data_IF_259385162370
#
_entry.id   IF_259385162370
#
_cell.length_a   1.000
_cell.length_b   1.000
_cell.length_c   1.000
_cell.angle_alpha   90.00
_cell.angle_beta   90.00
_cell.angle_gamma   90.00
#
_symmetry.space_group_name_H-M   'P 1'
#
loop_
_entity.id
_entity.type
_entity.pdbx_description
1 polymer ?
#
# COMPACT_ATOMS: atom_id res chain seq x y z
N UNK A 1 -7.87 -6.91 -21.40
CA UNK A 1 -8.00 -6.63 -23.08
C UNK A 1 -9.38 -5.83 -23.26
N UNK A 2 -10.53 -6.81 -23.40
CA UNK A 2 -11.52 -6.15 -23.66
C UNK A 2 -11.70 -4.71 -23.35
N UNK A 3 -11.86 -4.73 -21.87
CA UNK A 3 -11.51 -3.19 -21.02
C UNK A 3 -10.70 -2.18 -21.94
N UNK A 4 -9.71 -2.95 -22.03
CA UNK A 4 -8.51 -1.38 -22.62
C UNK A 4 -8.94 -1.27 -23.99
N UNK A 5 -8.98 -2.25 -25.05
CA UNK A 5 -9.17 -1.96 -25.99
C UNK A 5 -10.35 -1.44 -26.57
N UNK A 6 -11.74 -1.06 -25.80
CA UNK A 6 -12.88 -1.03 -26.06
C UNK A 6 -13.29 0.73 -24.89
N UNK A 7 -12.13 0.93 -24.60
CA UNK A 7 -11.90 2.23 -23.21
C UNK A 7 -13.06 2.02 -22.27
N UNK A 8 -13.83 0.85 -21.65
CA UNK A 8 -14.27 0.70 -21.29
C UNK A 8 -14.02 1.04 -19.28
N UNK A 9 -14.93 1.83 -18.76
CA UNK A 9 -14.43 2.57 -17.76
C UNK A 9 -14.31 1.63 -16.44
N UNK A 10 -15.07 0.57 -16.32
CA UNK A 10 -15.14 -0.42 -14.86
C UNK A 10 -15.33 -1.50 -15.46
N UNK A 11 -14.64 -2.90 -14.37
CA UNK A 11 -14.49 -4.02 -14.58
C UNK A 11 -16.53 -3.90 -14.81
N UNK A 12 -17.03 -3.78 -13.83
CA UNK A 12 -18.93 -3.66 -13.57
C UNK A 12 -19.24 -3.45 -14.92
N UNK A 13 -19.11 -2.26 -15.32
CA UNK A 13 -19.55 -2.37 -16.86
C UNK A 13 -19.38 -3.29 -17.76
N UNK A 14 -18.08 -3.59 -18.15
CA UNK A 14 -17.14 -4.24 -19.12
C UNK A 14 -18.05 -6.08 -18.77
N UNK A 15 -18.47 -6.38 -17.99
CA UNK A 15 -19.07 -7.50 -17.55
C UNK A 15 -20.45 -7.66 -17.63
N UNK A 16 -21.20 -6.39 -17.75
CA UNK A 16 -22.21 -6.06 -18.07
C UNK A 16 -22.46 -6.24 -19.61
N UNK A 17 -21.68 -5.78 -20.33
CA UNK A 17 -21.28 -5.60 -21.94
C UNK A 17 -21.18 -7.29 -22.55
N UNK A 18 -20.56 -7.98 -21.39
CA UNK A 18 -20.07 -9.17 -21.77
C UNK A 18 -21.52 -10.10 -21.58
N UNK A 19 -22.48 -9.76 -20.88
CA UNK A 19 -23.72 -10.13 -20.47
C UNK A 19 -24.53 -10.16 -21.65
N UNK A 20 -24.74 -9.32 -22.42
CA UNK A 20 -25.89 -9.02 -23.72
C UNK A 20 -24.74 -8.80 -25.04
N UNK A 21 -23.23 -9.08 -24.77
CA UNK A 21 -22.46 -9.27 -26.19
C UNK A 21 -21.91 -10.18 -26.61
N UNK A 22 -22.67 -10.99 -27.71
CA UNK A 22 -22.00 -12.21 -27.70
C UNK A 22 -21.13 -12.76 -28.26
N UNK A 23 -20.18 -11.28 -28.86
CA UNK A 23 -19.06 -11.63 -29.35
C UNK A 23 -17.89 -11.42 -28.18
N UNK A 24 -18.61 -11.25 -27.13
CA UNK A 24 -17.75 -10.66 -26.39
C UNK A 24 -17.45 -12.05 -25.41
N UNK A 25 -18.37 -12.37 -25.12
CA UNK A 25 -18.80 -14.43 -24.55
C UNK A 25 -17.75 -14.82 -25.30
N UNK A 26 -18.12 -15.27 -27.01
CA UNK A 26 -17.05 -16.14 -27.80
C UNK A 26 -15.45 -16.00 -27.85
N UNK A 27 -15.29 -14.61 -27.14
CA UNK A 27 -13.98 -14.11 -27.67
C UNK A 27 -13.42 -14.92 -26.06
N UNK A 28 -14.30 -14.89 -25.12
CA UNK A 28 -13.80 -14.84 -23.83
C UNK A 28 -14.11 -16.73 -23.81
N UNK A 29 -14.38 -17.33 -24.10
CA UNK A 29 -15.11 -19.05 -24.62
C UNK A 29 -15.83 -19.15 -23.58
N UNK A 30 -16.72 -18.15 -23.30
CA UNK A 30 -17.88 -18.41 -22.67
C UNK A 30 -19.17 -18.84 -23.35
N UNK A 31 -20.46 -19.52 -22.98
CA UNK A 31 -21.62 -19.99 -23.61
C UNK A 31 -22.48 -18.87 -23.81
N UNK A 32 -23.52 -18.88 -24.13
CA UNK A 32 -25.02 -17.79 -23.93
C UNK A 32 -25.47 -18.25 -22.63
N UNK A 33 -25.51 -19.50 -22.22
CA UNK A 33 -26.75 -19.83 -21.13
C UNK A 33 -24.88 -19.80 -20.16
N UNK A 34 -24.35 -19.68 -19.77
CA UNK A 34 -23.04 -19.66 -18.99
C UNK A 34 -23.08 -18.13 -18.03
N UNK A 35 -23.22 -18.95 -16.70
CA UNK A 35 -23.34 -17.42 -16.17
C UNK A 35 -21.65 -17.05 -15.64
N UNK A 36 -21.50 -15.56 -15.92
CA UNK A 36 -20.75 -15.18 -16.02
C UNK A 36 -20.25 -14.89 -14.34
N UNK A 37 -19.03 -15.01 -13.77
CA UNK A 37 -18.24 -14.40 -13.23
C UNK A 37 -18.95 -13.14 -11.73
N UNK A 38 -18.79 -12.47 -10.96
CA UNK A 38 -19.13 -11.33 -10.12
C UNK A 38 -17.99 -10.61 -11.01
N UNK A 39 -18.02 -9.57 -10.73
CA UNK A 39 -16.55 -8.46 -10.55
C UNK A 39 -15.92 -8.70 -9.56
N UNK A 40 -16.10 -8.91 -8.48
CA UNK A 40 -14.93 -9.07 -7.20
C UNK A 40 -14.40 -10.08 -7.84
N UNK A 41 -14.39 -11.43 -8.42
CA UNK A 41 -14.11 -12.28 -8.71
C UNK A 41 -12.42 -11.93 -9.05
N UNK A 42 -12.52 -10.79 -10.54
CA UNK A 42 -11.68 -10.50 -10.96
C UNK A 42 -10.77 -9.93 -9.83
N UNK A 43 -10.92 -9.00 -9.49
CA UNK A 43 -10.43 -8.23 -7.78
C UNK A 43 -9.57 -9.57 -7.16
N UNK A 44 -10.75 -10.35 -6.53
CA UNK A 44 -9.82 -11.19 -5.68
C UNK A 44 -8.58 -12.50 -6.48
N UNK A 45 -9.05 -12.60 -7.75
CA UNK A 45 -8.13 -13.29 -8.66
C UNK A 45 -6.64 -12.69 -8.91
N UNK A 46 -6.79 -11.51 -9.02
CA UNK A 46 -5.12 -10.27 -9.07
C UNK A 46 -4.79 -10.55 -8.01
N UNK A 47 -5.46 -10.27 -7.27
CA UNK A 47 -4.77 -10.30 -5.79
C UNK A 47 -3.94 -11.55 -5.27
N UNK A 48 -4.95 -12.34 -5.75
CA UNK A 48 -4.33 -13.83 -4.91
C UNK A 48 -2.97 -14.65 -6.02
N UNK A 49 -3.37 -14.13 -7.53
CA UNK A 49 -2.41 -14.56 -8.81
C UNK A 49 -1.03 -13.71 -8.03
N UNK A 50 -1.02 -12.55 -7.57
CA UNK A 50 0.26 -11.84 -7.75
C UNK A 50 0.90 -11.64 -6.72
N UNK A 51 0.32 -12.53 -5.50
CA UNK A 51 0.42 -12.31 -3.95
C UNK A 51 2.01 -12.48 -3.44
N UNK A 52 2.31 -13.57 -3.87
CA UNK A 52 3.22 -14.28 -3.70
C UNK A 52 4.30 -13.36 -4.85
N UNK A 53 4.54 -12.57 -5.95
CA UNK A 53 5.21 -12.07 -6.49
C UNK A 53 5.39 -10.81 -6.51
N UNK A 54 6.81 -10.82 -6.85
CA UNK A 54 7.69 -9.50 -6.77
C UNK A 54 7.25 -8.29 -7.61
N UNK A 55 6.28 -8.71 -8.70
CA UNK A 55 6.01 -8.22 -9.87
C UNK A 55 6.02 -6.82 -9.51
N UNK A 56 4.90 -6.32 -8.76
CA UNK A 56 4.83 -4.34 -8.96
C UNK A 56 5.62 -3.81 -7.81
N UNK A 57 6.08 -4.63 -7.38
CA UNK A 57 7.52 -3.76 -6.78
C UNK A 57 8.37 -3.77 -7.47
N UNK A 58 8.62 -4.54 -8.52
CA UNK A 58 9.81 -4.68 -9.77
C UNK A 58 9.49 -2.97 -10.46
N UNK A 59 7.66 -3.53 -10.88
CA UNK A 59 7.49 -2.34 -12.09
C UNK A 59 7.41 -0.84 -11.58
N UNK A 60 7.50 -0.88 -10.19
CA UNK A 60 6.78 0.77 -9.54
C UNK A 60 8.39 0.88 -9.18
N UNK A 61 9.75 0.12 -8.82
CA UNK A 61 11.01 0.65 -8.44
C UNK A 61 11.48 0.75 -10.11
N UNK A 62 11.31 0.46 -11.37
CA UNK A 62 11.55 0.52 -12.69
C UNK A 62 10.67 2.19 -13.53
N UNK A 63 9.23 2.31 -12.70
CA UNK A 63 9.32 3.74 -12.93
C UNK A 63 9.71 5.01 -12.00
N UNK A 64 10.21 4.18 -10.85
CA UNK A 64 10.80 5.42 -10.40
C UNK A 64 12.14 5.57 -10.59
N UNK A 65 12.96 4.58 -11.26
CA UNK A 65 14.08 4.38 -11.96
C UNK A 65 13.87 5.86 -13.20
N UNK A 66 13.19 5.18 -14.01
CA UNK A 66 13.05 6.64 -14.88
C UNK A 66 12.65 7.78 -14.35
N UNK A 67 11.52 7.72 -13.50
CA UNK A 67 11.20 9.34 -13.42
C UNK A 67 12.66 9.76 -12.16
N UNK A 68 13.26 9.36 -11.98
CA UNK A 68 14.68 10.04 -11.09
C UNK A 68 15.53 10.48 -12.30
N UNK A 69 15.58 9.17 -13.74
CA UNK A 69 16.67 9.77 -14.59
C UNK A 69 16.31 10.84 -15.27
N UNK A 70 14.51 10.90 -15.47
CA UNK A 70 14.32 12.33 -15.88
C UNK A 70 14.71 13.47 -14.98
N UNK A 71 15.20 13.14 -13.54
CA UNK A 71 15.04 14.83 -13.03
C UNK A 71 13.58 15.00 -12.46
N UNK A 72 12.72 13.95 -12.19
CA UNK A 72 11.06 14.10 -12.06
C UNK A 72 10.99 14.31 -10.31
N UNK A 73 12.78 13.60 -9.52
CA UNK A 73 11.96 13.24 -8.19
C UNK A 73 13.34 14.74 -7.40
N UNK A 74 12.72 15.05 -6.55
CA UNK A 74 13.61 16.36 -5.78
C UNK A 74 14.26 15.25 -4.47
N UNK A 75 15.12 14.71 -4.36
CA UNK A 75 15.65 14.27 -3.30
C UNK A 75 15.72 15.09 -1.96
N UNK A 76 15.46 16.03 -1.78
CA UNK A 76 15.67 17.40 -0.72
C UNK A 76 14.73 17.02 0.11
N UNK A 77 13.56 16.70 -0.22
CA UNK A 77 12.36 16.78 0.32
C UNK A 77 11.16 15.57 0.29
N UNK A 78 11.80 14.82 0.89
CA UNK A 78 10.96 13.20 1.08
C UNK A 78 9.74 13.83 2.11
N UNK A 79 8.56 13.31 1.23
CA UNK A 79 7.12 14.16 1.61
C UNK A 79 6.41 12.86 2.34
N UNK A 80 6.73 12.09 3.18
CA UNK A 80 5.83 10.89 4.01
C UNK A 80 4.44 11.21 4.32
N UNK A 81 3.54 11.00 3.63
CA UNK A 81 2.18 11.21 3.96
C UNK A 81 1.57 9.96 4.77
N UNK A 82 1.65 9.64 5.86
CA UNK A 82 0.91 8.50 6.59
C UNK A 82 -0.46 8.53 6.94
N UNK A 83 -1.42 8.35 5.75
CA UNK A 83 -2.29 7.59 6.08
C UNK A 83 -2.42 6.27 6.83
N UNK A 84 -2.99 6.85 8.09
CA UNK A 84 -3.70 6.10 8.92
C UNK A 84 -4.95 5.32 8.55
N UNK A 85 -4.80 3.91 7.96
CA UNK A 85 -5.08 2.87 7.88
C UNK A 85 -5.38 1.99 9.05
N UNK A 86 -6.65 2.42 9.62
CA UNK A 86 -7.15 1.77 10.55
C UNK A 86 -7.23 -0.21 10.35
N UNK A 87 -6.64 -0.74 11.03
CA UNK A 87 -6.47 -2.14 10.21
C UNK A 87 -7.97 -2.83 10.55
N UNK A 88 -8.38 -3.57 9.57
CA UNK A 88 -9.38 -4.37 10.47
C UNK A 88 -9.24 -5.87 11.04
N UNK A 89 -7.86 -6.00 12.01
CA UNK A 89 -7.50 -6.62 12.66
C UNK A 89 -7.81 -7.37 14.00
N UNK A 90 -7.95 -8.14 14.46
CA UNK A 90 -8.55 -8.38 15.56
C UNK A 90 -7.23 -7.99 16.67
N UNK A 91 -7.63 -7.22 17.72
CA UNK A 91 -6.48 -6.18 18.58
C UNK A 91 -6.10 -6.93 19.93
N UNK A 92 -6.96 -8.78 19.59
CA UNK A 92 -6.09 -10.18 20.66
C UNK A 92 -5.78 -10.44 20.38
N UNK A 93 -4.95 -10.48 18.96
CA UNK A 93 -3.89 -11.61 18.10
C UNK A 93 -3.20 -10.57 17.80
N UNK A 94 -1.54 -10.46 18.68
CA UNK A 94 -0.61 -10.18 17.67
C UNK A 94 0.67 -10.97 18.22
N UNK A 95 1.19 -10.51 16.90
CA UNK A 95 2.81 -11.51 16.45
C UNK A 95 4.11 -10.51 16.99
N UNK A 96 4.90 -10.77 17.75
CA UNK A 96 5.77 -10.07 18.02
C UNK A 96 6.81 -10.36 16.90
N UNK A 97 7.24 -9.18 16.19
CA UNK A 97 8.70 -9.12 15.51
C UNK A 97 9.24 -8.02 15.57
N UNK A 98 10.50 -8.69 15.46
CA UNK A 98 11.80 -8.24 16.07
C UNK A 98 12.26 -6.93 14.67
N UNK A 99 11.69 -5.55 14.63
CA UNK A 99 12.25 -4.92 13.37
C UNK A 99 13.52 -4.03 13.77
N UNK A 100 14.53 -4.56 12.71
CA UNK A 100 15.74 -3.65 13.17
C UNK A 100 16.09 -2.49 12.86
N UNK A 101 17.20 -2.15 12.90
CA UNK A 101 17.91 -0.45 13.58
C UNK A 101 17.68 0.35 12.79
N UNK A 102 17.28 0.63 11.31
CA UNK A 102 16.41 1.65 10.39
C UNK A 102 15.28 2.34 11.41
N UNK A 103 14.37 1.78 12.05
CA UNK A 103 13.64 2.65 12.06
C UNK A 103 14.07 3.09 13.32
N UNK A 104 14.95 2.87 14.41
CA UNK A 104 15.48 3.64 15.51
C UNK A 104 16.10 4.71 15.24
N UNK A 105 16.69 4.96 14.15
CA UNK A 105 17.52 5.94 13.51
C UNK A 105 16.83 7.07 12.97
N UNK A 106 16.22 6.78 12.04
CA UNK A 106 14.90 8.19 12.11
C UNK A 106 14.18 8.50 12.72
N UNK A 107 13.41 7.40 13.67
CA UNK A 107 13.00 8.10 15.02
C UNK A 107 13.37 9.29 15.87
N UNK A 108 14.92 8.64 15.77
CA UNK A 108 15.66 10.05 16.98
C UNK A 108 15.87 11.09 15.67
N UNK A 109 16.30 10.90 14.65
CA UNK A 109 16.20 12.13 13.86
C UNK A 109 15.36 13.00 13.49
N UNK A 110 14.12 12.55 13.79
CA UNK A 110 12.72 13.25 13.43
C UNK A 110 12.49 14.06 14.84
N UNK A 111 12.50 13.58 16.06
CA UNK A 111 12.64 13.57 17.49
C UNK A 111 13.11 15.36 17.33
N UNK A 112 14.62 15.14 17.08
CA UNK A 112 15.33 16.17 17.35
C UNK A 112 15.42 17.56 16.18
N UNK A 113 14.63 17.27 15.09
CA UNK A 113 14.32 17.98 14.27
C UNK A 113 12.71 18.67 14.89
N UNK A 114 11.84 18.00 16.00
CA UNK A 114 10.64 18.50 16.52
C UNK A 114 11.00 19.40 17.32
N UNK A 115 12.17 18.56 18.05
CA UNK A 115 12.47 19.83 19.55
C UNK A 115 13.12 21.02 18.83
N UNK A 116 14.19 20.95 18.19
CA UNK A 116 14.26 22.55 17.31
C UNK A 116 13.01 23.26 16.58
N UNK A 117 12.19 22.80 16.25
CA UNK A 117 11.08 23.44 15.61
C UNK A 117 10.14 24.33 16.79
N UNK A 118 9.84 23.31 18.29
CA UNK A 118 9.51 23.82 19.37
C UNK A 118 10.19 25.08 20.13
N UNK A 119 11.58 24.77 20.20
CA UNK A 119 12.56 25.51 20.70
C UNK A 119 12.44 27.20 19.78
N UNK A 120 12.20 27.29 18.75
CA UNK A 120 11.74 28.53 17.66
C UNK A 120 10.81 28.92 17.79
N UNK A 121 9.61 27.94 18.26
CA UNK A 121 8.31 28.44 19.03
C UNK A 121 7.83 29.01 20.28
N UNK A 122 9.11 28.94 21.14
CA UNK A 122 9.33 28.67 22.63
C UNK A 122 8.49 28.16 23.30
N UNK A 123 8.18 26.74 22.73
CA UNK A 123 7.47 25.82 23.71
C UNK A 123 8.85 24.37 23.90
N UNK A 124 8.32 23.97 25.35
CA UNK A 124 9.36 22.79 25.72
C UNK A 124 9.38 21.74 24.89
N UNK A 125 10.58 21.08 25.30
CA UNK A 125 11.02 20.06 24.22
C UNK A 125 9.86 18.94 24.60
N UNK A 126 9.91 17.98 23.66
CA UNK A 126 9.12 16.86 23.89
C UNK A 126 9.12 15.84 25.15
N UNK A 127 8.73 15.72 25.76
CA UNK A 127 9.17 14.36 27.03
C UNK A 127 9.28 12.95 26.26
N UNK A 128 10.45 12.49 26.57
CA UNK A 128 10.79 11.37 26.37
C UNK A 128 10.08 10.46 26.99
N UNK A 129 9.57 9.55 25.79
CA UNK A 129 8.88 7.71 26.04
C UNK A 129 9.74 6.77 26.23
N UNK A 130 10.03 6.90 28.00
CA UNK A 130 10.90 5.65 28.32
C UNK A 130 10.22 4.48 27.40
N UNK A 131 11.52 4.32 26.58
CA UNK A 131 11.19 3.07 25.40
C UNK A 131 11.12 1.78 26.82
N UNK A 132 10.19 0.77 26.02
CA UNK A 132 9.99 -0.28 26.72
C UNK A 132 10.69 -1.68 27.23
N UNK A 133 12.29 -0.63 26.56
CA UNK A 133 13.72 -1.58 27.33
C UNK A 133 13.95 -1.41 28.87
N UNK A 134 13.54 -0.52 29.48
CA UNK A 134 13.53 -0.36 30.72
C UNK A 134 12.61 -0.94 31.65
N UNK A 135 11.04 -1.05 30.75
CA UNK A 135 10.20 -2.18 31.56
C UNK A 135 10.64 -3.82 32.04
N UNK A 136 11.38 -4.14 31.27
CA UNK A 136 12.10 -5.49 31.96
C UNK A 136 13.10 -6.07 32.83
N UNK A 137 12.89 -5.12 33.79
CA UNK A 137 13.80 -4.52 35.43
C UNK A 137 12.94 -4.94 36.90
N UNK A 138 11.58 -4.49 36.43
CA UNK A 138 10.84 -4.82 37.92
C UNK A 138 9.18 -5.05 37.30
N UNK A 139 8.99 -6.76 37.42
CA UNK A 139 8.00 -7.04 37.49
C UNK A 139 7.84 -8.27 37.81
N UNK A 140 7.25 -8.88 39.25
CA UNK A 140 7.71 -10.09 39.33
C UNK A 140 6.24 -10.90 39.21
#
# INVERSE_FOLDING_TARGET
MIQYLFGIRSMRQTLKEIEVNFEYRWYLGYNMHEQLPHFSTFSKNYSRRFKDSDLFETIFARILCEVNKYGFIDDENIFIDGTHIKANANTHKYRNEVIEESARVYEKSLKEEINKDRELHNKKPLKEKETSEELKKTLK
#
